data_IF_354365436753
#
_entry.id   IF_354365436753
#
_cell.length_a   1.000
_cell.length_b   1.000
_cell.length_c   1.000
_cell.angle_alpha   90.00
_cell.angle_beta   90.00
_cell.angle_gamma   90.00
#
_symmetry.space_group_name_H-M   'P 1'
#
loop_
_entity.id
_entity.type
_entity.pdbx_description
1 polymer ?
#
# COMPACT_ATOMS: atom_id res chain seq x y z
N UNK A 1 -1.26 -6.92 -34.18
CA UNK A 1 -0.87 -7.08 -32.78
C UNK A 1 -1.17 -8.63 -32.63
N UNK A 2 0.24 -8.79 -31.84
CA UNK A 2 0.06 -10.21 -31.45
C UNK A 2 -0.98 -10.34 -29.75
N UNK A 3 -1.97 -11.20 -29.21
CA UNK A 3 -2.55 -10.77 -28.40
C UNK A 3 -1.57 -11.12 -27.03
N UNK A 4 -2.61 -9.90 -25.78
CA UNK A 4 -1.51 -10.47 -24.88
C UNK A 4 -1.71 -11.68 -24.19
N UNK A 5 -0.87 -12.60 -23.50
CA UNK A 5 -1.65 -13.43 -23.22
C UNK A 5 -1.70 -13.64 -21.25
N UNK A 6 -2.53 -13.49 -20.57
CA UNK A 6 -2.72 -13.34 -19.13
C UNK A 6 -1.00 -14.34 -18.41
N UNK A 7 -0.52 -13.69 -17.45
CA UNK A 7 0.50 -14.32 -16.74
C UNK A 7 0.37 -14.13 -15.17
N UNK A 8 0.29 -14.96 -14.51
CA UNK A 8 0.20 -14.90 -12.98
C UNK A 8 1.36 -15.65 -12.56
N UNK A 9 2.52 -14.95 -12.08
CA UNK A 9 3.95 -15.56 -11.32
C UNK A 9 4.14 -15.42 -9.96
N UNK A 10 3.87 -16.24 -9.23
CA UNK A 10 4.22 -16.80 -7.40
C UNK A 10 5.31 -16.01 -7.46
N UNK A 11 5.29 -14.92 -6.21
CA UNK A 11 6.35 -14.68 -5.40
C UNK A 11 6.58 -14.73 -4.46
N UNK A 12 8.03 -15.17 -3.78
CA UNK A 12 8.56 -14.89 -2.39
C UNK A 12 7.87 -13.50 -1.79
N UNK A 13 8.19 -13.77 -0.52
CA UNK A 13 8.46 -11.84 0.03
C UNK A 13 9.25 -10.61 -0.54
N UNK A 14 10.68 -11.71 -0.73
CA UNK A 14 11.54 -10.60 -0.98
C UNK A 14 11.08 -10.07 -1.97
N UNK A 15 10.47 -11.28 -3.50
CA UNK A 15 10.11 -10.83 -4.58
C UNK A 15 8.68 -9.49 -4.64
N UNK A 16 8.02 -10.10 -3.43
CA UNK A 16 6.81 -9.25 -3.71
C UNK A 16 7.05 -7.82 -3.18
N UNK A 17 8.52 -7.31 -2.04
CA UNK A 17 8.54 -6.02 -1.39
C UNK A 17 9.49 -5.31 -2.83
N UNK A 18 10.18 -6.12 -3.62
CA UNK A 18 10.77 -5.95 -5.05
C UNK A 18 9.81 -5.17 -5.95
N UNK A 19 9.28 -6.05 -6.10
CA UNK A 19 7.72 -5.60 -7.11
C UNK A 19 7.08 -4.19 -6.70
N UNK A 20 6.75 -4.06 -5.55
CA UNK A 20 5.60 -3.11 -4.84
C UNK A 20 6.98 -1.58 -4.66
N UNK A 21 8.26 -1.86 -4.53
CA UNK A 21 8.77 -0.71 -4.06
C UNK A 21 9.02 0.07 -5.13
N UNK A 22 9.17 -0.18 -6.28
CA UNK A 22 8.67 1.13 -7.39
C UNK A 22 7.07 1.48 -7.69
N UNK A 23 6.62 0.96 -7.05
CA UNK A 23 5.21 1.15 -7.29
C UNK A 23 4.35 1.78 -6.27
N UNK A 24 3.59 3.00 -6.69
CA UNK A 24 3.26 4.28 -5.53
C UNK A 24 1.73 4.48 -5.58
N UNK A 25 0.85 3.23 -5.77
CA UNK A 25 -0.36 3.46 -6.76
C UNK A 25 -0.97 2.33 -6.10
N UNK A 26 -1.75 2.23 -5.16
CA UNK A 26 -2.48 1.27 -4.63
C UNK A 26 -4.09 1.53 -4.06
N UNK A 27 -4.69 0.43 -4.17
CA UNK A 27 -6.38 0.42 -3.38
C UNK A 27 -5.65 -0.67 -2.10
N UNK A 28 -6.71 0.42 -1.15
CA UNK A 28 -6.84 -0.02 0.36
C UNK A 28 -7.76 -0.64 0.56
N UNK A 29 -8.09 -1.73 0.57
CA UNK A 29 -9.75 -2.10 1.53
C UNK A 29 -9.74 -2.70 2.70
N UNK A 30 -10.65 -1.93 3.48
CA UNK A 30 -10.77 -2.48 4.95
C UNK A 30 -12.01 -3.13 5.05
N UNK A 31 -12.92 -3.53 6.24
CA UNK A 31 -13.99 -4.21 6.75
C UNK A 31 -14.86 -2.87 7.53
N UNK A 32 -15.87 -2.46 7.01
CA UNK A 32 -16.95 -1.61 7.47
C UNK A 32 -17.60 -2.23 8.79
N UNK A 33 -18.05 -1.81 9.73
CA UNK A 33 -18.44 -2.12 10.76
C UNK A 33 -19.61 -3.12 10.69
N UNK A 34 -20.35 -2.84 9.35
CA UNK A 34 -21.12 -3.95 8.99
C UNK A 34 -20.44 -5.02 8.09
N UNK A 35 -19.42 -5.20 8.24
CA UNK A 35 -18.70 -6.54 7.59
C UNK A 35 -18.58 -5.98 5.96
N UNK A 36 -18.93 -4.99 5.43
CA UNK A 36 -18.75 -4.58 3.78
C UNK A 36 -17.60 -4.50 3.73
N UNK A 37 -16.70 -4.34 2.79
CA UNK A 37 -15.75 -3.49 2.39
C UNK A 37 -15.90 -2.35 2.19
N UNK A 38 -14.89 -1.56 2.33
CA UNK A 38 -14.67 -0.33 1.84
C UNK A 38 -13.25 -0.18 1.01
N UNK A 39 -12.97 0.51 -0.46
CA UNK A 39 -12.09 0.64 -0.68
C UNK A 39 -11.54 2.37 -0.93
N UNK A 40 -10.21 2.78 -1.23
CA UNK A 40 -9.56 3.77 -1.42
C UNK A 40 -8.86 3.87 -2.05
N UNK A 41 -8.25 5.09 -3.12
CA UNK A 41 -6.91 4.61 -3.78
C UNK A 41 -5.97 5.70 -2.61
N UNK A 42 -4.70 4.84 -2.48
CA UNK A 42 -3.65 5.51 -1.73
C UNK A 42 -2.57 5.36 -2.52
N UNK A 43 -1.50 6.28 -2.21
CA UNK A 43 -0.03 6.25 -2.23
C UNK A 43 0.50 5.87 -1.33
N UNK A 44 1.62 4.81 -1.54
CA UNK A 44 2.11 3.56 -0.98
C UNK A 44 3.85 3.76 -1.01
N UNK A 45 4.26 3.27 0.19
CA UNK A 45 5.65 2.86 -0.05
C UNK A 45 5.75 1.55 0.44
N UNK A 46 7.30 1.11 0.35
CA UNK A 46 7.94 -0.21 1.46
C UNK A 46 8.79 0.15 2.24
N UNK A 47 8.81 0.30 3.57
CA UNK A 47 9.50 0.62 4.56
C UNK A 47 9.79 -0.32 5.90
N UNK A 48 10.84 -1.13 5.91
CA UNK A 48 10.99 -2.22 6.71
C UNK A 48 10.49 -2.99 6.40
N UNK A 49 10.50 -3.72 5.65
CA UNK A 49 9.56 -5.02 4.72
C UNK A 49 7.92 -4.65 5.15
N UNK A 50 7.41 -3.58 5.22
CA UNK A 50 5.54 -3.34 5.25
C UNK A 50 5.13 -1.88 4.14
N UNK A 51 4.05 -2.29 3.74
CA UNK A 51 3.38 -1.12 3.04
C UNK A 51 3.09 -0.11 3.94
N UNK A 52 3.28 1.02 3.74
CA UNK A 52 3.20 2.10 4.46
C UNK A 52 2.61 3.25 3.82
N UNK A 53 1.63 3.52 4.38
CA UNK A 53 0.64 4.85 3.77
C UNK A 53 0.46 6.08 4.95
N UNK A 54 0.66 7.19 4.17
CA UNK A 54 0.47 8.26 4.68
C UNK A 54 -1.13 8.61 4.62
N UNK A 55 -1.57 9.23 6.04
CA UNK A 55 -3.30 9.29 6.01
C UNK A 55 -3.63 10.35 7.33
N UNK A 56 -4.89 10.44 7.79
CA UNK A 56 -5.44 10.93 8.69
C UNK A 56 -6.44 9.96 9.69
N UNK A 57 -6.64 10.53 10.94
CA UNK A 57 -7.27 9.32 11.83
C UNK A 57 -9.23 9.48 11.56
N UNK A 58 -9.19 10.55 10.81
CA UNK A 58 -10.40 10.66 10.46
C UNK A 58 -11.14 9.94 9.68
N UNK A 59 -10.05 9.63 8.84
CA UNK A 59 -10.22 8.70 7.56
C UNK A 59 -10.91 7.54 7.69
N UNK A 60 -12.23 6.88 7.15
CA UNK A 60 -13.19 5.51 6.83
C UNK A 60 -11.75 4.58 7.51
N UNK A 61 -11.14 4.46 6.16
CA UNK A 61 -10.02 3.49 6.01
C UNK A 61 -8.83 2.93 7.52
N UNK A 62 -9.02 4.51 8.46
CA UNK A 62 -8.22 4.21 9.71
C UNK A 62 -8.85 3.75 10.87
N UNK A 63 -10.59 4.65 10.99
CA UNK A 63 -11.28 3.39 11.57
C UNK A 63 -11.76 2.40 11.83
N UNK A 64 -11.66 1.84 10.28
CA UNK A 64 -12.25 0.20 9.94
C UNK A 64 -11.08 -0.72 10.41
N UNK A 65 -9.58 -0.11 10.07
CA UNK A 65 -8.27 -1.12 10.46
C UNK A 65 -8.34 -1.25 11.95
N UNK A 66 -8.26 0.48 12.37
CA UNK A 66 -8.32 0.20 13.74
C UNK A 66 -9.53 -0.72 14.88
N UNK A 67 -10.60 -1.08 14.14
CA UNK A 67 -11.26 -2.23 14.45
C UNK A 67 -11.58 -3.21 14.24
N UNK A 68 -11.15 -3.15 12.66
CA UNK A 68 -10.78 -4.94 12.06
C UNK A 68 -9.41 -4.30 11.44
N UNK A 69 -8.27 -5.14 12.03
CA UNK A 69 -7.00 -4.68 11.43
C UNK A 69 -6.64 -5.63 10.32
N UNK A 70 -7.39 -6.74 9.47
CA UNK A 70 -7.38 -7.16 8.44
C UNK A 70 -7.57 -6.42 7.28
N UNK A 71 -6.33 -6.27 6.50
CA UNK A 71 -6.66 -5.36 5.70
C UNK A 71 -6.20 -5.76 4.22
N UNK A 72 -6.86 -5.15 2.96
CA UNK A 72 -5.77 -5.90 1.31
C UNK A 72 -5.55 -4.72 1.11
N UNK A 73 -4.14 -4.82 0.34
CA UNK A 73 -3.20 -3.60 -0.87
C UNK A 73 -3.55 -4.65 -2.12
N UNK A 74 -4.59 -3.53 -3.03
CA UNK A 74 -4.26 -4.16 -4.25
C UNK A 74 -3.08 -3.01 -5.23
N UNK A 75 -1.83 -3.45 -5.16
CA UNK A 75 -0.45 -2.95 -5.75
C UNK A 75 -0.27 -2.42 -6.83
N UNK A 76 -0.74 -1.58 -7.52
CA UNK A 76 -1.30 -1.12 -9.41
C UNK A 76 0.32 -1.13 -9.75
N UNK A 77 0.39 -0.88 -11.35
CA UNK A 77 1.56 -0.08 -12.04
C UNK A 77 0.69 1.08 -12.51
N UNK A 78 1.99 2.19 -12.56
CA UNK A 78 2.01 3.27 -13.33
C UNK A 78 0.89 3.05 -14.32
N UNK A 79 0.68 2.46 -15.48
CA UNK A 79 0.06 1.93 -16.58
C UNK A 79 -0.56 0.90 -15.98
N UNK A 80 -2.39 1.25 -16.23
CA UNK A 80 -3.17 0.50 -15.91
C UNK A 80 -3.49 -0.78 -16.13
N UNK A 81 -3.01 -0.90 -17.22
CA UNK A 81 -2.48 -2.26 -17.70
C UNK A 81 -1.54 -3.06 -17.90
N UNK A 82 -0.43 -2.29 -16.75
CA UNK A 82 0.67 -3.33 -16.16
C UNK A 82 0.25 -4.63 -15.22
N UNK A 83 1.46 -4.80 -14.70
CA UNK A 83 1.25 -6.45 -13.73
C UNK A 83 0.86 -5.27 -12.15
N UNK A 84 0.13 -6.30 -11.66
CA UNK A 84 -0.35 -5.76 -10.41
C UNK A 84 -0.46 -6.74 -9.43
N UNK A 85 -0.71 -6.46 -7.91
CA UNK A 85 -0.57 -7.66 -6.75
C UNK A 85 -1.52 -7.48 -6.16
N UNK A 86 -2.00 -8.58 -5.38
CA UNK A 86 -2.91 -8.47 -3.80
C UNK A 86 -2.00 -8.98 -3.15
N UNK A 87 -2.03 -7.84 -1.77
CA UNK A 87 -1.77 -8.36 -0.32
C UNK A 87 -2.81 -8.20 0.38
N UNK A 88 -2.89 -9.79 1.16
CA UNK A 88 -3.43 -9.20 2.75
C UNK A 88 -2.54 -9.61 4.05
N UNK A 89 -2.96 -8.68 4.72
CA UNK A 89 -2.23 -8.45 5.68
C UNK A 89 -2.54 -7.92 7.02
N UNK A 90 -2.18 -7.85 8.11
CA UNK A 90 -2.76 -6.99 9.60
C UNK A 90 -1.88 -5.42 9.77
N UNK A 91 -2.96 -4.90 9.37
CA UNK A 91 -2.63 -2.73 9.79
C UNK A 91 -2.63 -2.57 11.14
N UNK A 92 -1.65 -1.77 11.30
CA UNK A 92 -1.64 -0.87 12.34
C UNK A 92 -1.50 0.73 12.24
N UNK A 93 -2.40 1.07 13.01
CA UNK A 93 -2.01 2.70 13.00
C UNK A 93 -1.68 3.58 14.09
N UNK A 94 -0.43 4.35 13.48
CA UNK A 94 0.48 4.92 14.24
C UNK A 94 -0.37 6.38 14.36
N UNK A 95 -0.68 7.32 15.16
CA UNK A 95 -0.92 8.43 15.19
C UNK A 95 0.70 9.48 15.85
N UNK A 96 0.31 10.52 15.18
CA UNK A 96 0.99 11.62 16.16
C UNK A 96 1.36 11.88 17.56
N UNK A 97 2.50 11.92 18.14
CA UNK A 97 3.61 11.77 17.71
C UNK A 97 4.28 10.63 17.18
N UNK A 98 3.77 9.18 17.27
CA UNK A 98 5.09 8.14 17.12
C UNK A 98 4.95 8.26 15.75
N UNK A 99 4.12 8.32 15.03
CA UNK A 99 4.25 8.80 13.55
C UNK A 99 5.17 9.23 12.91
N UNK A 100 5.63 10.47 13.51
CA UNK A 100 6.53 11.44 13.02
C UNK A 100 7.73 10.99 12.01
N UNK A 101 8.60 10.19 12.79
CA UNK A 101 9.98 9.04 11.77
C UNK A 101 9.64 8.51 11.47
N UNK A 102 7.93 7.47 11.36
CA UNK A 102 7.53 6.60 10.28
C UNK A 102 7.39 7.13 8.85
N UNK A 103 6.22 8.41 9.15
CA UNK A 103 6.25 9.61 8.24
C UNK A 103 7.54 9.50 7.48
N UNK A 104 8.34 9.88 7.52
CA UNK A 104 10.33 11.10 7.59
C UNK A 104 10.70 9.20 6.42
N UNK A 105 10.71 7.78 7.03
CA UNK A 105 10.66 6.70 6.31
C UNK A 105 9.71 6.68 5.02
N UNK A 106 8.71 6.90 5.11
CA UNK A 106 7.28 7.36 4.17
C UNK A 106 7.44 7.94 2.99
N UNK A 107 7.86 8.71 3.23
CA UNK A 107 8.32 10.21 1.98
C UNK A 107 9.19 9.70 1.87
N UNK A 108 10.77 8.96 2.40
CA UNK A 108 11.97 8.84 1.57
C UNK A 108 11.57 7.46 1.08
N UNK A 109 11.02 7.02 1.11
CA UNK A 109 10.49 5.50 0.53
C UNK A 109 9.72 5.88 -1.01
N UNK A 110 9.34 6.98 -1.22
CA UNK A 110 8.94 7.23 -1.97
C UNK A 110 9.03 8.42 -3.33
N UNK A 111 10.14 9.57 -2.27
CA UNK A 111 9.96 10.98 -2.88
C UNK A 111 11.93 10.83 -2.88
N UNK A 112 12.48 9.75 -1.87
CA UNK A 112 13.96 10.32 -1.49
C UNK A 112 13.95 11.62 -0.71
N UNK A 113 15.23 11.67 -0.27
CA UNK A 113 15.45 13.10 0.36
C UNK A 113 15.14 14.32 0.62
N UNK A 114 14.23 14.70 1.71
CA UNK A 114 13.28 16.22 1.90
C UNK A 114 14.64 17.15 1.93
N UNK A 115 14.39 18.35 1.51
CA UNK A 115 15.20 19.21 1.51
C UNK A 115 15.07 20.04 3.13
N UNK A 116 14.29 20.02 3.96
CA UNK A 116 13.60 19.74 4.73
C UNK A 116 13.04 19.13 5.72
N UNK A 117 13.62 18.59 6.52
CA UNK A 117 13.18 17.42 7.62
C UNK A 117 12.74 18.00 8.58
N UNK A 118 13.13 19.04 8.79
CA UNK A 118 12.57 19.57 10.29
C UNK A 118 11.34 20.41 9.97
N UNK A 119 11.40 21.02 8.84
CA UNK A 119 9.72 21.58 8.74
C UNK A 119 8.67 20.68 8.32
N UNK A 120 9.31 19.22 7.69
CA UNK A 120 8.44 18.32 7.36
C UNK A 120 7.81 17.83 8.61
N UNK A 121 8.85 17.56 9.71
CA UNK A 121 8.46 17.19 11.14
C UNK A 121 7.39 17.65 11.73
N UNK A 122 7.78 19.03 11.37
CA UNK A 122 6.65 20.05 11.74
C UNK A 122 5.50 20.45 11.37
N UNK A 123 5.10 20.13 10.15
CA UNK A 123 3.97 19.90 9.00
C UNK A 123 3.45 18.94 9.62
N UNK A 124 3.91 17.48 9.70
CA UNK A 124 3.41 16.39 10.22
C UNK A 124 2.76 16.64 11.46
N UNK A 125 3.06 17.14 12.84
CA UNK A 125 2.73 17.84 13.68
C UNK A 125 1.52 18.15 13.60
N UNK A 126 1.50 19.20 13.00
CA UNK A 126 0.49 20.40 12.70
C UNK A 126 -0.78 19.78 11.77
N UNK A 127 -0.52 18.75 10.99
CA UNK A 127 -1.70 17.86 10.51
C UNK A 127 -2.37 17.32 11.14
N UNK A 128 -1.68 16.57 12.44
CA UNK A 128 -2.15 15.58 12.56
C UNK A 128 -1.71 13.96 11.98
N UNK A 129 -1.18 13.92 11.11
CA UNK A 129 -0.49 12.68 9.92
C UNK A 129 -0.70 11.56 10.46
N UNK A 130 -1.18 10.47 10.38
CA UNK A 130 -1.38 9.23 10.97
C UNK A 130 -0.56 8.01 9.85
N UNK A 131 0.33 7.24 9.90
CA UNK A 131 0.78 6.21 9.34
C UNK A 131 -0.04 4.71 9.21
N UNK A 132 -0.30 4.50 8.36
CA UNK A 132 -1.04 2.91 8.24
C UNK A 132 -0.03 1.98 7.66
N UNK A 133 0.06 1.01 8.43
CA UNK A 133 1.26 0.48 8.45
C UNK A 133 0.91 -1.29 8.17
N UNK A 134 1.34 -1.85 7.03
CA UNK A 134 0.74 -3.32 6.95
C UNK A 134 1.76 -4.09 6.59
N UNK A 135 1.51 -5.23 7.26
CA UNK A 135 2.40 -6.30 7.24
C UNK A 135 1.94 -7.48 6.49
N UNK A 136 2.70 -7.51 5.64
CA UNK A 136 2.04 -8.59 4.32
C UNK A 136 2.10 -9.79 4.96
N UNK A 137 1.29 -10.84 4.83
CA UNK A 137 0.73 -11.75 5.69
C UNK A 137 0.57 -13.32 4.41
N UNK A 138 0.11 -12.79 3.11
CA UNK A 138 -0.16 -13.71 2.72
C UNK A 138 -0.55 -13.22 1.23
N UNK A 139 -0.07 -13.64 -0.05
CA UNK A 139 -0.61 -12.45 -1.50
C UNK A 139 -0.71 -13.72 -2.25
N UNK A 140 -1.04 -12.81 -3.51
CA UNK A 140 -1.71 -13.66 -4.77
C UNK A 140 -0.12 -13.68 -6.05
N UNK A 141 -0.29 -14.28 -6.54
CA UNK A 141 0.75 -13.86 -7.62
C UNK A 141 1.20 -12.33 -8.49
N UNK A 142 2.23 -12.41 -9.19
CA UNK A 142 1.99 -11.04 -9.85
C UNK A 142 1.31 -11.64 -11.12
N UNK A 143 0.32 -10.41 -11.53
CA UNK A 143 -0.51 -11.01 -12.71
C UNK A 143 -0.43 -9.65 -13.81
N UNK A 144 -0.48 -10.37 -15.06
CA UNK A 144 -1.41 -9.38 -15.84
C UNK A 144 -2.57 -9.66 -16.29
N UNK A 145 -3.19 -9.21 -16.76
CA UNK A 145 -4.50 -9.26 -18.03
C UNK A 145 -3.96 -9.52 -18.89
N UNK A 146 -5.63 -10.23 -19.61
CA UNK A 146 -5.03 -10.13 -21.35
C UNK A 146 -6.02 -11.66 -21.69
N UNK A 147 -5.25 -11.98 -22.87
CA UNK A 147 -6.57 -13.42 -22.99
C UNK A 147 -5.64 -14.69 -22.05
N UNK A 148 -6.68 -15.39 -21.95
CA UNK A 148 -6.64 -16.75 -20.96
C UNK A 148 -5.55 -17.50 -22.36
N UNK A 149 -4.57 -18.38 -21.32
CA UNK A 149 -3.50 -19.57 -22.10
C UNK A 149 -3.95 -20.08 -23.13
N UNK A 150 -5.38 -20.74 -23.03
CA UNK A 150 -6.32 -21.78 -23.73
C UNK A 150 -5.93 -20.56 -25.54
N UNK A 151 -5.85 -19.11 -25.44
CA UNK A 151 -6.28 -18.84 -26.83
C UNK A 151 -4.95 -18.05 -27.30
N UNK A 152 -3.51 -18.58 -26.75
CA UNK A 152 -1.95 -17.86 -26.53
C UNK A 152 -1.60 -18.92 -28.69
#
# INVERSE_FOLDING_TARGET
>A
MSPQIAVNTAVTRAELLDFISPRHHAIVITTRADGTPQASPVTCGVDDGKIVVATYPERAKVRNARRHPQVTALVLSDDFGGPWVQVDGTAEVIDVPDSIEPLVGYFRSISGEHSDWDGYREAMVRQGKSLLRITPERWGPVATGGFPPRLA
#
